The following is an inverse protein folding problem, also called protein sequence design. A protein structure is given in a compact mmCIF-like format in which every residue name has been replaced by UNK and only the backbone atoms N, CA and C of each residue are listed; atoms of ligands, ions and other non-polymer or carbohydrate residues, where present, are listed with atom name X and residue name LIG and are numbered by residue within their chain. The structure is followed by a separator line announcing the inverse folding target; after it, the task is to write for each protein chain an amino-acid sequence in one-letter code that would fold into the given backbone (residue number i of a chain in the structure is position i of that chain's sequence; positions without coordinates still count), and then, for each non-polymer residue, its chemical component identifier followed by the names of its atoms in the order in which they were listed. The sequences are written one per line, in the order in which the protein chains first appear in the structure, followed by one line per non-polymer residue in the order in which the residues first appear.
data_IF_460435010999
#
_entry.id   IF_460435010999
#
_cell.length_a   1.000
_cell.length_b   1.000
_cell.length_c   1.000
_cell.angle_alpha   90.00
_cell.angle_beta   90.00
_cell.angle_gamma   90.00
#
_symmetry.space_group_name_H-M   'P 1'
#
loop_
_entity.id
_entity.type
_entity.pdbx_description
1 polymer ?
#
# COMPACT_ATOMS: atom_id res chain seq x y z
N UNK A 1 2.83 27.12 7.50
CA UNK A 1 2.35 26.49 6.69
C UNK A 1 3.04 25.27 5.64
N UNK A 2 2.31 23.97 6.62
CA UNK A 2 2.89 22.77 6.13
C UNK A 2 2.43 22.64 4.24
N UNK A 3 3.40 22.31 3.92
CA UNK A 3 2.92 22.17 2.60
C UNK A 3 2.27 20.89 2.34
N UNK A 4 1.16 21.17 0.97
CA UNK A 4 -0.11 19.46 0.98
C UNK A 4 0.77 18.63 0.36
N UNK A 5 1.50 17.49 0.85
CA UNK A 5 2.02 16.89 0.22
C UNK A 5 1.27 16.14 -0.92
N UNK A 6 1.45 15.95 -2.13
CA UNK A 6 0.79 15.04 -2.90
C UNK A 6 1.33 13.99 -3.34
N UNK A 7 0.22 12.39 -2.78
CA UNK A 7 0.57 11.72 -3.09
C UNK A 7 -0.31 10.93 -4.16
N UNK A 8 0.63 9.75 -4.58
CA UNK A 8 0.43 9.23 -6.38
C UNK A 8 0.76 7.73 -5.63
N UNK A 9 -0.35 7.04 -5.23
CA UNK A 9 0.00 5.31 -5.23
C UNK A 9 0.23 4.94 -6.96
N UNK A 10 1.01 4.01 -6.39
CA UNK A 10 0.78 3.14 -7.73
C UNK A 10 0.83 1.91 -7.40
N UNK A 11 0.01 1.07 -7.98
CA UNK A 11 -0.39 -0.53 -7.60
C UNK A 11 -0.06 -1.04 -8.80
N UNK A 12 1.24 -1.94 -8.50
CA UNK A 12 2.21 -2.58 -9.32
C UNK A 12 1.71 -4.18 -9.29
N UNK A 13 1.26 -4.68 -10.00
CA UNK A 13 0.65 -6.08 -10.02
C UNK A 13 0.12 -7.18 -8.95
N UNK A 14 -0.79 -6.01 -8.09
CA UNK A 14 -1.69 -5.94 -7.28
C UNK A 14 -3.03 -5.24 -6.93
N UNK A 15 -3.94 -6.36 -6.67
CA UNK A 15 -5.32 -6.19 -6.03
C UNK A 15 -5.32 -4.49 -5.42
N UNK A 16 -5.63 -3.41 -5.68
CA UNK A 16 -5.10 -2.62 -5.06
C UNK A 16 -6.50 -2.59 -3.20
N UNK A 17 -7.62 -3.55 -3.93
CA UNK A 17 -8.30 -3.68 -2.52
C UNK A 17 -7.67 -4.59 -1.60
N UNK A 18 -6.64 -5.51 -1.99
CA UNK A 18 -5.59 -6.36 -1.27
C UNK A 18 -4.71 -5.46 -0.34
N UNK A 19 -4.18 -4.30 -0.93
CA UNK A 19 -3.98 -3.29 -0.51
C UNK A 19 -4.32 -2.65 0.54
N UNK A 20 -5.74 -2.18 0.73
CA UNK A 20 -6.68 -1.58 1.17
C UNK A 20 -6.86 -2.15 2.40
N UNK A 21 -7.64 -3.63 2.19
CA UNK A 21 -7.52 -4.54 3.63
C UNK A 21 -6.81 -5.53 4.34
N UNK A 22 -5.53 -5.01 3.99
CA UNK A 22 -4.39 -5.81 3.54
C UNK A 22 -4.95 -7.26 4.07
N UNK A 23 -4.84 -7.94 2.73
CA UNK A 23 -5.61 -9.51 2.20
C UNK A 23 -4.59 -10.04 1.28
N UNK A 24 -4.61 -11.14 1.42
CA UNK A 24 -3.04 -12.43 0.83
C UNK A 24 -1.74 -11.80 1.92
N UNK A 25 -0.82 -11.81 0.67
CA UNK A 25 0.36 -11.80 1.23
C UNK A 25 0.73 -10.43 2.14
N UNK A 26 -0.24 -8.93 2.02
CA UNK A 26 0.12 -8.10 2.61
C UNK A 26 -0.22 -7.94 4.33
N UNK A 27 -1.64 -8.85 4.62
CA UNK A 27 -2.09 -9.66 5.85
C UNK A 27 -1.05 -10.62 6.42
N UNK A 28 -0.26 -11.58 5.83
CA UNK A 28 0.48 -12.49 6.20
C UNK A 28 2.20 -11.44 6.73
N UNK A 29 2.26 -10.72 5.50
CA UNK A 29 3.41 -9.88 6.12
C UNK A 29 3.65 -9.37 7.49
N UNK A 30 2.35 -8.33 7.17
CA UNK A 30 2.01 -7.54 8.66
C UNK A 30 1.94 -8.32 9.57
N UNK A 31 1.57 -9.51 9.72
CA UNK A 31 1.28 -10.15 11.15
C UNK A 31 2.55 -10.95 11.50
N UNK A 32 3.49 -11.26 10.31
CA UNK A 32 5.15 -11.64 11.38
C UNK A 32 5.78 -10.44 11.23
N UNK A 33 5.36 -9.57 10.72
CA UNK A 33 6.25 -8.39 11.50
C UNK A 33 6.01 -8.38 13.04
N UNK A 34 4.23 -8.21 13.56
CA UNK A 34 3.60 -8.32 14.71
C UNK A 34 4.31 -9.07 15.95
N UNK A 35 4.44 -10.23 15.21
CA UNK A 35 4.62 -11.07 16.32
C UNK A 35 6.30 -11.66 16.12
N UNK A 36 7.16 -11.32 15.13
CA UNK A 36 8.54 -12.32 14.90
C UNK A 36 9.46 -10.79 15.13
N UNK A 37 9.73 -9.95 14.78
CA UNK A 37 10.32 -9.09 14.35
C UNK A 37 10.55 -7.95 15.73
N UNK A 38 10.13 -8.24 16.68
CA UNK A 38 10.33 -7.28 18.04
C UNK A 38 10.08 -5.69 17.10
N UNK A 39 9.11 -5.41 16.24
CA UNK A 39 8.97 -4.41 15.83
C UNK A 39 7.82 -3.73 16.86
N UNK A 40 7.61 -2.79 17.20
CA UNK A 40 6.07 -2.16 17.97
C UNK A 40 5.09 -1.93 17.51
N UNK A 41 4.12 -2.82 17.97
CA UNK A 41 2.77 -2.88 17.61
C UNK A 41 2.05 -1.57 17.93
N UNK A 42 2.64 -0.47 17.80
CA UNK A 42 2.31 0.85 17.54
C UNK A 42 2.71 1.19 16.31
N UNK A 43 3.91 0.83 15.75
CA UNK A 43 4.70 1.01 14.51
C UNK A 43 3.63 0.01 13.00
N UNK A 44 3.50 -1.34 13.66
CA UNK A 44 2.91 -2.02 12.42
C UNK A 44 1.35 -1.38 12.38
N UNK A 45 0.76 -1.30 13.35
CA UNK A 45 -0.62 -0.38 13.35
C UNK A 45 -0.38 1.12 12.59
N UNK A 46 1.00 1.73 12.74
CA UNK A 46 0.74 2.89 11.96
C UNK A 46 0.95 2.70 10.33
N UNK A 47 1.60 1.77 9.89
CA UNK A 47 1.48 0.81 8.38
C UNK A 47 0.53 0.56 7.84
N UNK A 48 -0.21 -0.42 8.97
CA UNK A 48 -1.85 -0.65 8.63
C UNK A 48 -2.57 0.59 8.09
N UNK A 49 -2.74 1.73 8.84
CA UNK A 49 -3.10 2.70 8.32
C UNK A 49 -3.18 3.31 7.50
N UNK A 50 -1.42 3.60 7.17
CA UNK A 50 -0.95 4.19 6.08
C UNK A 50 -1.36 3.62 5.09
N UNK A 51 -0.99 2.26 4.78
CA UNK A 51 -1.60 1.63 3.59
C UNK A 51 -3.25 1.43 3.03
N UNK A 52 -3.85 1.46 4.65
CA UNK A 52 -5.44 1.69 4.06
C UNK A 52 -5.42 2.91 3.32
N UNK A 53 -4.96 4.31 3.83
CA UNK A 53 -4.80 5.62 3.31
C UNK A 53 -4.52 5.55 2.39
N UNK A 54 -3.46 5.35 1.98
CA UNK A 54 -2.85 5.41 0.32
C UNK A 54 -3.75 4.67 -0.51
N UNK A 55 -4.18 3.23 -0.06
CA UNK A 55 -5.19 2.06 -0.88
C UNK A 55 -6.56 2.97 -1.25
N UNK A 56 -6.94 3.76 -0.66
CA UNK A 56 -8.52 5.08 -0.77
C UNK A 56 -8.16 5.75 -1.83
N UNK A 57 -6.77 6.06 -1.84
CA UNK A 57 -6.62 7.43 -3.21
C UNK A 57 -7.39 6.89 -4.39
N UNK A 58 -7.48 7.25 -5.47
CA UNK A 58 -7.84 6.85 -6.61
C UNK A 58 -6.95 7.19 -7.48
N UNK A 59 -5.79 6.53 -8.15
CA UNK A 59 -4.90 6.12 -8.94
C UNK A 59 -4.55 4.97 -9.67
N UNK A 60 -3.47 4.79 -10.21
CA UNK A 60 -3.14 3.89 -11.41
C UNK A 60 -2.52 2.44 -11.15
N UNK A 61 -3.23 1.76 -11.15
CA UNK A 61 -3.11 0.28 -11.80
C UNK A 61 -2.43 -0.07 -12.82
N UNK A 62 -1.63 -0.97 -12.34
CA UNK A 62 -0.51 -1.42 -13.40
C UNK A 62 -1.74 -2.22 -14.98
N UNK A 63 -2.75 -3.27 -14.21
CA UNK A 63 -3.42 -3.83 -14.41
C UNK A 63 -4.61 -3.25 -15.36
N UNK A 64 -4.47 -1.79 -15.57
CA UNK A 64 -5.17 -0.90 -16.68
C UNK A 64 -4.14 -0.53 -17.95
N UNK A 65 -3.26 -0.74 -17.80
CA UNK A 65 -1.95 -1.20 -18.95
C UNK A 65 -1.48 -2.03 -19.72
N UNK A 66 -1.32 -1.76 -21.03
CA UNK A 66 -0.74 -3.46 -22.15
C UNK A 66 0.74 -3.40 -21.42
N UNK A 67 1.29 -2.40 -21.17
CA UNK A 67 2.76 -2.35 -20.88
C UNK A 67 3.28 -1.40 -20.08
N UNK A 68 4.51 -1.49 -19.16
CA UNK A 68 4.98 -1.14 -17.98
C UNK A 68 5.05 0.23 -18.34
N UNK A 69 5.59 0.06 -19.70
CA UNK A 69 6.29 1.55 -20.06
C UNK A 69 5.23 2.50 -19.96
N UNK A 70 3.67 2.11 -20.24
CA UNK A 70 2.76 3.08 -20.01
C UNK A 70 2.38 3.94 -19.03
N UNK A 71 2.56 3.07 -17.87
CA UNK A 71 2.17 3.33 -16.57
C UNK A 71 3.53 4.37 -15.96
N UNK A 72 4.87 4.64 -16.88
CA UNK A 72 5.69 5.67 -16.20
C UNK A 72 5.80 6.67 -17.01
N UNK A 73 5.25 6.86 -18.47
CA UNK A 73 4.79 8.09 -19.15
C UNK A 73 4.42 9.27 -18.91
#
# INVERSE_FOLDING_TARGET
MKEKEIIFPIFYDVDPSDVRHQRGSFGTSLVNHDGNCGEDIEEVLGWRNALKKVANLAWWNSKDYRYDTELIT
#
